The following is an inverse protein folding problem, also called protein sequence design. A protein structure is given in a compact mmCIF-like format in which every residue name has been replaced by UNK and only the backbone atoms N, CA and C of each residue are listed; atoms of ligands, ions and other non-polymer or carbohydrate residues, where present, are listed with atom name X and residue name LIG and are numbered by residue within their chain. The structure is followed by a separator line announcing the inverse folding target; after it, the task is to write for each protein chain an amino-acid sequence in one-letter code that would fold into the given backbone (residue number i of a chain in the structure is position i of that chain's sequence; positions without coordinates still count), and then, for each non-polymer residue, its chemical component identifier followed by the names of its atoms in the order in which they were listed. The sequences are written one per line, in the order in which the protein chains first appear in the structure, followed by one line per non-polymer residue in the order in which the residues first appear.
data_IF_538979376108
#
_entry.id   IF_538979376108
#
_cell.length_a   1.000
_cell.length_b   1.000
_cell.length_c   1.000
_cell.angle_alpha   90.00
_cell.angle_beta   90.00
_cell.angle_gamma   90.00
#
_symmetry.space_group_name_H-M   'P 1'
#
loop_
_entity.id
_entity.type
_entity.pdbx_description
1 polymer ?
#
# COMPACT_ATOMS: atom_id res chain seq x y z
N UNK A 1 -22.76 -12.41 -15.86
CA UNK A 1 -23.18 -11.26 -15.77
C UNK A 1 -21.49 -10.71 -16.16
N UNK A 2 -20.41 -10.73 -14.85
CA UNK A 2 -19.38 -10.29 -14.40
C UNK A 2 -18.34 -9.99 -15.79
N UNK A 3 -17.94 -11.09 -16.86
CA UNK A 3 -17.27 -11.23 -17.76
C UNK A 3 -17.85 -9.70 -18.91
N UNK A 4 -19.23 -9.64 -19.09
CA UNK A 4 -19.62 -9.30 -20.36
C UNK A 4 -19.67 -7.84 -19.30
N UNK A 5 -19.51 -7.24 -18.32
CA UNK A 5 -19.35 -6.20 -18.10
C UNK A 5 -17.96 -5.23 -17.56
N UNK A 6 -16.94 -6.45 -17.99
CA UNK A 6 -15.40 -6.59 -17.90
C UNK A 6 -15.06 -5.67 -19.33
N UNK A 7 -15.82 -6.70 -20.46
CA UNK A 7 -15.83 -6.20 -21.97
C UNK A 7 -16.38 -4.70 -22.39
N UNK A 8 -17.62 -4.69 -21.85
CA UNK A 8 -18.01 -3.10 -22.21
C UNK A 8 -17.08 -1.96 -21.60
N UNK A 9 -16.66 -2.09 -20.28
CA UNK A 9 -15.77 -1.39 -19.76
C UNK A 9 -14.42 -1.11 -20.73
N UNK A 10 -13.71 -2.56 -20.88
CA UNK A 10 -12.74 -2.21 -21.85
C UNK A 10 -13.16 -1.71 -23.23
N UNK A 11 -14.13 -1.92 -23.90
CA UNK A 11 -14.49 -1.85 -25.06
C UNK A 11 -14.67 0.26 -25.37
N UNK A 12 -15.67 0.64 -23.95
CA UNK A 12 -15.88 2.12 -23.89
C UNK A 12 -14.16 2.82 -23.86
N UNK A 13 -13.51 2.07 -23.15
CA UNK A 13 -12.09 2.92 -22.76
C UNK A 13 -11.25 3.01 -24.51
N UNK A 14 -11.81 1.76 -24.74
CA UNK A 14 -10.96 1.62 -26.63
C UNK A 14 -11.29 3.31 -27.19
N UNK A 15 -12.90 3.06 -27.25
CA UNK A 15 -13.63 3.82 -28.26
C UNK A 15 -13.12 5.29 -27.56
N UNK A 16 -13.07 5.43 -26.27
CA UNK A 16 -12.75 6.60 -25.68
C UNK A 16 -11.68 7.12 -26.15
N UNK A 17 -10.11 6.22 -25.86
CA UNK A 17 -8.61 6.44 -26.54
C UNK A 17 -8.83 6.64 -28.00
N UNK A 18 -9.38 6.14 -28.59
CA UNK A 18 -10.01 5.89 -30.07
C UNK A 18 -9.78 7.27 -30.81
N UNK A 19 -11.00 8.18 -30.32
CA UNK A 19 -11.52 9.34 -30.22
C UNK A 19 -10.78 9.97 -29.97
N UNK A 20 -10.18 10.15 -28.90
CA UNK A 20 -9.05 11.42 -28.42
C UNK A 20 -7.71 11.45 -29.28
N UNK A 21 -7.55 9.94 -30.19
CA UNK A 21 -6.57 9.83 -31.48
C UNK A 21 -6.28 10.98 -32.28
N UNK A 22 -8.24 10.72 -32.58
CA UNK A 22 -8.69 11.75 -33.62
C UNK A 22 -8.45 13.34 -33.49
N UNK A 23 -9.18 13.49 -32.31
CA UNK A 23 -8.68 14.74 -31.73
C UNK A 23 -7.21 15.56 -32.06
N UNK A 24 -6.55 14.65 -31.15
CA UNK A 24 -5.31 15.13 -31.39
C UNK A 24 -4.58 14.86 -32.54
N UNK A 25 -4.76 14.37 -33.34
CA UNK A 25 -4.71 14.55 -34.93
C UNK A 25 -5.37 15.78 -35.24
N UNK A 26 -5.75 16.35 -35.09
CA UNK A 26 -6.97 17.30 -35.65
C UNK A 26 -6.56 18.37 -34.51
N UNK A 27 -5.90 18.65 -33.59
CA UNK A 27 -5.35 19.65 -32.81
C UNK A 27 -4.15 19.89 -33.41
N UNK A 28 -3.37 19.09 -33.90
CA UNK A 28 -2.28 18.94 -34.60
C UNK A 28 -2.19 19.77 -36.36
N UNK A 29 -3.20 19.37 -36.61
CA UNK A 29 -3.50 20.08 -38.11
C UNK A 29 -4.29 21.39 -37.81
N UNK A 30 -4.64 21.80 -37.40
CA UNK A 30 -5.76 23.26 -36.80
C UNK A 30 -4.77 24.50 -36.09
N UNK A 31 -4.07 23.52 -35.49
CA UNK A 31 -3.72 24.79 -34.03
C UNK A 31 -2.05 24.76 -34.50
N UNK A 32 -1.77 26.51 -34.68
CA UNK A 32 -0.82 27.02 -35.76
C UNK A 32 0.84 26.78 -34.57
N UNK A 33 1.65 26.44 -35.70
CA UNK A 33 3.20 25.95 -34.81
C UNK A 33 3.65 26.62 -34.11
N UNK A 34 3.17 28.03 -33.92
CA UNK A 34 3.60 28.89 -32.34
C UNK A 34 3.15 28.42 -31.24
N UNK A 35 1.52 28.22 -31.22
CA UNK A 35 1.06 28.23 -29.95
C UNK A 35 1.11 26.47 -29.53
N UNK A 36 1.31 25.57 -30.35
CA UNK A 36 1.58 23.76 -30.20
C UNK A 36 2.27 23.82 -28.34
N UNK A 37 3.82 24.06 -28.44
CA UNK A 37 4.34 24.19 -27.43
C UNK A 37 3.43 24.42 -25.84
N UNK A 38 2.63 25.49 -25.83
CA UNK A 38 2.03 25.62 -24.66
C UNK A 38 1.16 25.39 -24.68
N UNK A 39 -0.06 24.70 -25.26
CA UNK A 39 -0.76 23.75 -24.82
C UNK A 39 -0.40 22.40 -24.70
N UNK A 40 0.70 22.13 -24.82
CA UNK A 40 1.32 20.66 -24.69
C UNK A 40 1.77 21.06 -23.34
N UNK A 41 2.66 22.25 -22.71
CA UNK A 41 2.58 22.45 -21.52
C UNK A 41 1.39 22.38 -20.79
N UNK A 42 0.31 22.68 -21.30
CA UNK A 42 -1.17 23.01 -20.04
C UNK A 42 -1.15 21.72 -20.32
N UNK A 43 -1.80 20.77 -21.42
CA UNK A 43 -1.74 19.36 -20.96
C UNK A 43 -1.26 19.17 -20.17
N UNK A 44 0.26 19.06 -20.27
CA UNK A 44 0.46 18.14 -19.15
C UNK A 44 0.29 18.51 -17.61
N UNK A 45 0.74 20.03 -17.38
CA UNK A 45 0.39 20.43 -16.28
C UNK A 45 -1.15 19.75 -15.23
N UNK A 46 -2.15 20.00 -16.30
CA UNK A 46 -3.52 19.49 -16.11
C UNK A 46 -3.60 18.24 -15.38
N UNK A 47 -2.82 17.12 -16.42
CA UNK A 47 -2.31 15.66 -16.02
C UNK A 47 -2.54 15.57 -14.58
N UNK A 48 -1.01 16.53 -14.21
CA UNK A 48 -0.08 16.83 -13.34
C UNK A 48 -1.13 17.11 -11.84
N UNK A 49 -1.83 18.09 -12.03
CA UNK A 49 -2.64 18.41 -11.06
C UNK A 49 -3.93 17.88 -10.90
N UNK A 50 -4.45 16.77 -11.93
CA UNK A 50 -5.07 15.95 -11.66
C UNK A 50 -5.05 14.86 -10.75
N UNK A 51 -3.47 14.62 -11.10
CA UNK A 51 -2.94 13.17 -10.37
C UNK A 51 -2.57 13.48 -9.07
N UNK A 52 -1.78 14.73 -8.67
CA UNK A 52 -1.81 15.06 -7.28
C UNK A 52 -2.26 15.84 -6.52
N UNK A 53 -3.51 16.30 -6.56
CA UNK A 53 -4.36 17.17 -6.40
C UNK A 53 -5.99 16.81 -6.40
N UNK A 54 -7.02 17.08 -5.78
CA UNK A 54 -8.24 16.77 -5.34
C UNK A 54 -8.96 17.15 -6.39
N UNK A 55 -9.73 16.10 -7.66
CA UNK A 55 -10.60 16.47 -8.53
C UNK A 55 -11.26 17.79 -8.49
N UNK A 56 -11.59 18.36 -7.51
CA UNK A 56 -12.41 19.86 -7.69
C UNK A 56 -11.19 21.16 -7.85
N UNK A 57 -10.08 20.89 -7.24
CA UNK A 57 -8.95 21.95 -7.38
C UNK A 57 -8.72 21.47 -9.53
N UNK A 58 -8.39 20.26 -9.44
CA UNK A 58 -8.12 20.18 -10.86
C UNK A 58 -9.16 20.73 -11.86
N UNK A 59 -10.66 20.27 -11.41
CA UNK A 59 -11.33 21.26 -12.61
C UNK A 59 -11.53 22.74 -12.08
N UNK A 60 -10.91 23.28 -11.45
CA UNK A 60 -11.19 24.79 -11.24
C UNK A 60 -9.79 25.27 -12.36
N UNK A 61 -8.57 24.42 -12.41
CA UNK A 61 -7.80 24.92 -12.90
C UNK A 61 -8.33 24.85 -14.72
N UNK A 62 -8.79 23.62 -14.83
CA UNK A 62 -9.22 23.31 -16.15
C UNK A 62 -10.30 24.62 -16.35
N UNK A 63 -11.08 24.99 -15.87
CA UNK A 63 -12.13 25.86 -16.17
C UNK A 63 -11.45 27.36 -16.10
N UNK A 64 -10.40 27.31 -15.39
CA UNK A 64 -9.53 28.98 -15.23
C UNK A 64 -9.17 29.19 -16.78
N UNK A 65 -7.86 28.28 -17.30
CA UNK A 65 -7.74 28.43 -18.38
C UNK A 65 -8.47 28.11 -19.38
N UNK A 66 -9.23 27.43 -19.56
CA UNK A 66 -10.64 27.43 -20.74
C UNK A 66 -11.24 28.90 -20.75
N UNK A 67 -11.67 29.28 -19.84
CA UNK A 67 -12.15 30.86 -20.04
C UNK A 67 -10.80 32.25 -20.05
N UNK A 68 -9.73 31.89 -19.77
CA UNK A 68 -8.23 33.01 -20.19
C UNK A 68 -8.43 32.29 -21.79
N UNK A 69 -7.97 31.25 -22.28
CA UNK A 69 -7.96 30.90 -23.69
C UNK A 69 -9.50 31.53 -23.95
N UNK A 70 -10.41 31.41 -24.18
CA UNK A 70 -11.62 32.17 -24.41
C UNK A 70 -11.55 33.57 -24.29
N UNK A 71 -10.73 34.09 -23.62
CA UNK A 71 -10.59 35.73 -23.33
C UNK A 71 -9.79 36.20 -24.41
N UNK A 72 -8.86 35.14 -24.96
CA UNK A 72 -7.49 35.32 -25.35
C UNK A 72 -8.32 35.78 -26.84
N UNK A 73 -9.32 34.92 -27.42
CA UNK A 73 -9.78 34.66 -28.86
C UNK A 73 -10.60 35.90 -28.78
N UNK A 74 -11.42 36.37 -28.00
CA UNK A 74 -12.44 37.47 -27.94
C UNK A 74 -11.36 38.21 -28.46
N UNK A 75 -10.76 38.94 -27.40
CA UNK A 75 -9.86 39.81 -27.77
C UNK A 75 -9.09 40.22 -29.15
N UNK A 76 -8.90 38.97 -29.45
CA UNK A 76 -8.26 38.96 -31.06
C UNK A 76 -8.74 39.12 -31.99
N UNK A 77 -10.45 38.83 -32.04
CA UNK A 77 -11.20 38.85 -32.84
C UNK A 77 -11.77 40.25 -32.82
N UNK A 78 -11.70 40.76 -31.70
CA UNK A 78 -11.96 42.64 -31.11
C UNK A 78 -10.97 43.47 -32.21
N UNK A 79 -9.76 42.79 -32.21
CA UNK A 79 -8.57 43.85 -32.62
C UNK A 79 -8.73 43.46 -34.13
N UNK A 80 -8.82 42.38 -34.79
CA UNK A 80 -9.07 41.67 -36.13
C UNK A 80 -9.86 41.92 -37.06
N UNK A 81 -11.17 42.91 -37.03
CA UNK A 81 -12.49 42.58 -37.33
C UNK A 81 -12.77 42.08 -38.93
N UNK A 82 -11.56 42.12 -40.01
CA UNK A 82 -12.06 42.52 -41.09
C UNK A 82 -11.38 41.07 -41.62
N UNK A 83 -11.12 39.80 -40.74
CA UNK A 83 -10.74 38.36 -40.96
C UNK A 83 -11.66 37.35 -40.81
N UNK A 84 -13.32 37.13 -41.46
CA UNK A 84 -14.25 36.36 -41.46
C UNK A 84 -13.99 34.77 -40.87
N UNK A 85 -12.88 34.44 -42.44
CA UNK A 85 -12.21 33.03 -42.14
C UNK A 85 -11.53 32.98 -40.93
N UNK A 86 -10.99 33.94 -40.27
CA UNK A 86 -9.45 33.91 -39.02
C UNK A 86 -11.13 33.70 -37.98
N UNK A 87 -11.72 33.97 -37.73
CA UNK A 87 -13.13 33.57 -36.87
C UNK A 87 -13.67 32.52 -36.70
N UNK A 88 -13.63 31.78 -37.94
CA UNK A 88 -14.20 30.91 -37.83
C UNK A 88 -13.00 29.44 -37.20
N UNK A 89 -12.45 30.05 -38.03
CA UNK A 89 -10.59 29.12 -37.52
C UNK A 89 -10.58 29.37 -35.89
N UNK A 90 -10.62 30.35 -35.48
CA UNK A 90 -10.49 30.53 -34.03
C UNK A 90 -11.45 29.91 -33.50
N UNK A 91 -12.52 29.81 -33.13
CA UNK A 91 -13.66 28.98 -32.70
C UNK A 91 -13.52 27.18 -33.21
N UNK A 92 -13.20 27.05 -34.05
CA UNK A 92 -12.68 25.65 -34.51
C UNK A 92 -11.61 25.02 -33.75
N UNK A 93 -10.68 25.97 -33.58
CA UNK A 93 -9.42 25.87 -32.54
C UNK A 93 -10.09 25.77 -31.08
N UNK A 94 -10.68 26.75 -30.40
CA UNK A 94 -10.75 26.34 -29.08
C UNK A 94 -11.66 25.45 -29.03
N UNK A 95 -12.67 25.25 -29.49
CA UNK A 95 -13.61 23.58 -29.19
C UNK A 95 -12.55 22.66 -29.40
N UNK A 96 -11.74 22.61 -30.07
CA UNK A 96 -11.08 21.05 -30.35
C UNK A 96 -10.37 21.15 -29.00
N UNK A 97 -9.39 22.54 -28.21
CA UNK A 97 -9.00 22.39 -27.13
C UNK A 97 -9.72 22.07 -25.66
N UNK A 98 -11.50 22.95 -25.68
CA UNK A 98 -11.54 22.22 -24.55
C UNK A 98 -12.02 20.67 -24.60
N UNK A 99 -12.52 20.61 -26.00
CA UNK A 99 -13.08 19.24 -26.02
C UNK A 99 -12.01 17.94 -25.28
N UNK A 100 -10.77 18.10 -25.94
CA UNK A 100 -9.24 17.35 -25.49
C UNK A 100 -9.12 17.37 -24.22
N UNK A 101 -9.33 18.88 -23.80
CA UNK A 101 -9.40 19.08 -22.14
C UNK A 101 -9.76 18.62 -21.29
N UNK A 102 -11.50 17.92 -21.57
CA UNK A 102 -12.14 17.44 -20.59
C UNK A 102 -11.76 15.97 -20.59
N UNK A 103 -11.58 15.74 -22.06
CA UNK A 103 -11.34 14.46 -22.68
C UNK A 103 -9.85 13.84 -21.75
N UNK A 104 -9.30 14.46 -21.17
CA UNK A 104 -7.59 14.49 -20.64
C UNK A 104 -8.22 14.53 -19.38
N UNK A 105 -8.75 15.31 -18.50
CA UNK A 105 -8.94 15.41 -17.51
C UNK A 105 -10.18 14.34 -16.89
N UNK A 106 -11.25 13.91 -17.86
CA UNK A 106 -11.89 12.71 -17.37
C UNK A 106 -10.99 11.34 -17.57
N UNK A 107 -10.17 11.25 -18.48
CA UNK A 107 -9.22 9.82 -18.08
C UNK A 107 -8.31 9.88 -17.48
N UNK A 108 -7.44 11.26 -16.58
CA UNK A 108 -6.85 11.31 -15.55
C UNK A 108 -7.35 10.96 -14.11
N UNK A 109 -8.75 11.43 -13.97
CA UNK A 109 -9.70 11.12 -13.05
C UNK A 109 -9.87 9.44 -12.79
N UNK A 110 -10.09 9.02 -14.44
CA UNK A 110 -10.32 7.27 -14.11
C UNK A 110 -9.07 6.79 -13.78
N UNK A 111 -8.03 6.93 -14.38
CA UNK A 111 -6.39 6.30 -14.07
C UNK A 111 -6.37 6.44 -12.80
N UNK A 112 -6.58 7.66 -11.85
CA UNK A 112 -6.48 7.89 -10.59
C UNK A 112 -7.02 6.74 -9.64
N UNK A 113 -8.46 6.93 -10.14
CA UNK A 113 -9.34 6.03 -9.53
C UNK A 113 -9.27 4.68 -9.67
N UNK A 114 -8.52 3.98 -10.78
CA UNK A 114 -7.74 2.42 -11.09
C UNK A 114 -6.86 2.25 -9.78
N UNK A 115 -5.82 3.01 -9.76
CA UNK A 115 -4.72 3.38 -8.91
C UNK A 115 -4.64 3.12 -7.78
N UNK A 116 -5.79 4.12 -6.81
CA UNK A 116 -6.34 3.90 -5.75
C UNK A 116 -7.36 2.64 -5.52
N UNK A 117 -7.48 2.24 -6.37
CA UNK A 117 -8.86 1.04 -6.63
C UNK A 117 -7.62 -0.18 -5.85
N UNK A 118 -6.81 -0.40 -6.72
CA UNK A 118 -5.83 -1.42 -6.87
C UNK A 118 -4.72 -1.14 -5.48
N UNK A 119 -4.52 -0.29 -5.05
CA UNK A 119 -3.38 -0.02 -3.60
C UNK A 119 -4.98 -0.36 -2.45
N UNK A 120 -6.01 -0.02 -3.06
CA UNK A 120 -6.94 -0.58 -1.61
C UNK A 120 -6.97 -1.88 -1.79
N UNK A 121 -7.10 -2.77 -3.51
CA UNK A 121 -7.24 -4.53 -3.27
C UNK A 121 -6.15 -4.91 -2.26
N UNK A 122 -5.01 -4.30 -3.21
CA UNK A 122 -3.77 -4.87 -2.63
C UNK A 122 -3.51 -4.90 -0.81
N UNK A 123 -4.01 -3.91 -0.22
CA UNK A 123 -4.51 -4.04 0.89
C UNK A 123 -4.82 -4.74 1.63
N UNK A 124 -5.85 -4.73 1.06
CA UNK A 124 -7.10 -6.12 1.80
C UNK A 124 -6.50 -7.31 1.25
N UNK A 125 -5.94 -7.99 0.24
CA UNK A 125 -5.00 -9.17 0.32
C UNK A 125 -4.03 -9.43 1.30
N UNK A 126 -3.16 -8.38 1.49
CA UNK A 126 -2.54 -8.24 2.59
C UNK A 126 -3.06 -8.99 4.13
N UNK A 127 -4.30 -7.93 4.01
CA UNK A 127 -4.93 -8.07 5.37
C UNK A 127 -5.79 -9.86 5.66
N UNK A 128 -5.94 -10.07 4.73
CA UNK A 128 -6.39 -11.40 4.23
C UNK A 128 -5.70 -12.51 4.50
N UNK A 129 -4.33 -12.41 4.23
CA UNK A 129 -3.12 -12.94 3.92
C UNK A 129 -2.79 -13.43 5.44
N UNK A 130 -3.14 -14.96 6.05
CA UNK A 130 -3.03 -15.43 7.15
C UNK A 130 -2.08 -16.10 7.75
N UNK A 131 -0.38 -15.78 6.34
CA UNK A 131 0.83 -15.95 6.80
C UNK A 131 1.54 -15.02 5.95
N UNK A 132 2.76 -13.75 6.57
CA UNK A 132 3.58 -13.20 6.08
C UNK A 132 4.01 -13.56 4.79
N UNK A 133 4.28 -13.22 3.73
CA UNK A 133 4.80 -13.99 2.72
C UNK A 133 6.59 -13.86 2.73
N UNK A 134 6.78 -12.39 3.63
CA UNK A 134 8.21 -12.36 3.35
C UNK A 134 8.84 -12.86 4.60
N UNK A 135 8.20 -13.54 5.55
CA UNK A 135 9.05 -14.20 7.20
C UNK A 135 8.04 -15.48 7.11
N UNK A 136 7.40 -15.91 6.38
CA UNK A 136 6.50 -17.53 6.69
C UNK A 136 5.82 -17.37 7.87
N UNK A 137 5.33 -16.96 8.60
CA UNK A 137 4.97 -16.21 9.89
C UNK A 137 3.72 -16.26 10.08
N UNK A 138 2.63 -16.14 10.89
CA UNK A 138 0.92 -15.64 10.99
C UNK A 138 1.32 -14.56 10.83
N UNK A 139 0.14 -13.68 10.16
CA UNK A 139 -0.08 -12.91 10.58
C UNK A 139 -0.92 -12.77 12.26
N UNK A 140 -0.64 -11.70 12.31
CA UNK A 140 -1.47 -11.29 13.86
C UNK A 140 -2.94 -11.50 14.43
N UNK A 141 -3.73 -11.57 13.18
CA UNK A 141 -5.31 -11.74 12.94
C UNK A 141 -5.50 -13.44 13.01
N UNK A 142 -4.69 -13.62 12.40
CA UNK A 142 -4.72 -15.07 12.34
C UNK A 142 -4.02 -16.06 13.68
N UNK A 143 -2.89 -15.33 14.08
CA UNK A 143 -1.88 -15.77 15.31
C UNK A 143 -2.99 -15.71 16.18
N UNK A 144 -4.15 -14.24 16.97
CA UNK A 144 -4.61 -14.31 17.97
C UNK A 144 -6.20 -15.08 17.74
N UNK A 145 -6.88 -15.42 16.43
CA UNK A 145 -7.69 -16.69 16.25
C UNK A 145 -7.62 -18.18 16.79
N UNK A 146 -6.18 -17.96 16.36
CA UNK A 146 -5.46 -19.22 16.88
C UNK A 146 -5.10 -19.83 18.19
N UNK A 147 -4.35 -18.67 18.58
CA UNK A 147 -3.97 -18.30 20.44
C UNK A 147 -5.49 -18.20 21.16
N UNK A 148 -6.73 -18.19 20.94
CA UNK A 148 -8.11 -17.98 21.68
C UNK A 148 -8.15 -19.42 21.51
N UNK A 149 -8.34 -20.01 20.31
CA UNK A 149 -8.60 -21.34 20.17
C UNK A 149 -7.65 -22.35 21.39
N UNK A 150 -6.37 -22.07 20.88
CA UNK A 150 -5.57 -22.73 21.94
C UNK A 150 -5.72 -22.70 23.73
N UNK A 151 -6.35 -21.65 23.86
CA UNK A 151 -5.68 -20.41 25.21
C UNK A 151 -7.48 -21.50 25.80
N UNK A 152 -8.46 -21.44 24.99
CA UNK A 152 -9.53 -22.09 25.48
C UNK A 152 -9.42 -23.74 25.89
N UNK A 153 -8.23 -24.41 25.05
CA UNK A 153 -8.25 -25.99 25.06
C UNK A 153 -7.38 -25.77 26.43
N UNK A 154 -6.45 -24.98 26.74
CA UNK A 154 -5.32 -24.96 27.86
C UNK A 154 -6.20 -24.19 28.98
N UNK A 155 -7.20 -23.72 29.63
CA UNK A 155 -8.39 -23.70 30.34
C UNK A 155 -9.16 -24.79 30.33
N UNK A 156 -9.40 -25.44 29.36
CA UNK A 156 -10.11 -27.01 29.69
C UNK A 156 -9.74 -28.19 30.06
N UNK A 157 -8.11 -27.82 29.65
CA UNK A 157 -7.24 -29.64 30.47
C UNK A 157 -6.82 -28.89 31.26
N UNK A 158 -6.44 -27.61 32.15
CA UNK A 158 -5.78 -27.02 33.29
C UNK A 158 -3.87 -27.33 32.76
N UNK A 159 -3.86 -27.45 31.63
CA UNK A 159 -2.58 -27.16 30.93
C UNK A 159 -1.80 -26.34 31.52
N UNK A 160 -0.28 -25.74 31.55
CA UNK A 160 0.58 -24.79 31.28
C UNK A 160 0.46 -24.45 29.94
N UNK A 161 0.88 -22.73 29.89
CA UNK A 161 1.14 -22.14 28.69
C UNK A 161 1.76 -20.91 28.73
N UNK A 162 2.95 -20.62 28.17
CA UNK A 162 3.92 -19.56 27.92
C UNK A 162 3.84 -18.70 26.62
N UNK A 163 3.04 -17.69 26.73
CA UNK A 163 3.61 -16.46 26.08
C UNK A 163 4.92 -15.99 26.05
N UNK A 164 5.50 -15.95 24.91
CA UNK A 164 6.55 -15.19 24.65
C UNK A 164 6.45 -13.88 23.27
N UNK A 165 6.81 -12.75 24.06
CA UNK A 165 7.13 -11.48 23.12
C UNK A 165 8.61 -11.52 22.83
N UNK A 166 8.88 -11.53 21.35
CA UNK A 166 10.25 -11.16 21.01
C UNK A 166 10.25 -9.85 20.29
N UNK A 167 11.22 -8.46 21.29
CA UNK A 167 11.33 -7.44 20.35
C UNK A 167 12.46 -7.05 20.06
N UNK A 168 12.23 -6.80 18.67
CA UNK A 168 13.78 -6.15 17.97
C UNK A 168 13.66 -4.77 19.03
N UNK A 169 15.39 -4.32 19.32
CA UNK A 169 15.87 -3.04 19.41
C UNK A 169 15.47 -2.01 18.31
N UNK A 170 15.27 -0.82 18.48
CA UNK A 170 14.77 -0.23 16.93
C UNK A 170 16.53 -0.37 15.92
N UNK A 171 16.14 -0.26 15.05
CA UNK A 171 16.90 -0.54 14.03
C UNK A 171 16.99 0.95 13.27
N UNK A 172 17.52 1.78 14.40
CA UNK A 172 17.18 3.33 14.42
C UNK A 172 18.40 4.00 13.54
N UNK A 173 19.19 3.42 13.72
CA UNK A 173 20.94 4.22 12.70
C UNK A 173 21.21 3.32 11.49
N UNK A 174 20.67 4.14 10.36
CA UNK A 174 21.19 3.85 9.19
C UNK A 174 20.91 2.49 8.26
N UNK A 175 20.51 1.88 8.48
CA UNK A 175 20.27 0.68 8.05
C UNK A 175 19.36 0.63 7.11
N UNK A 176 19.46 0.12 5.29
CA UNK A 176 18.41 0.29 4.27
C UNK A 176 17.37 -0.83 4.98
N UNK A 177 16.27 -0.29 3.96
CA UNK A 177 14.92 -0.88 4.27
C UNK A 177 14.99 -2.08 3.99
N UNK A 178 16.17 -2.50 2.63
CA UNK A 178 16.08 -4.25 2.31
C UNK A 178 16.78 -4.79 3.28
N UNK A 179 17.63 -4.23 4.48
CA UNK A 179 18.41 -4.60 5.50
C UNK A 179 17.77 -5.61 6.28
N UNK A 180 16.99 -4.72 6.35
CA UNK A 180 15.41 -4.58 7.84
C UNK A 180 14.51 -5.85 7.25
N UNK A 181 13.80 -5.96 6.09
CA UNK A 181 13.07 -7.17 5.50
C UNK A 181 14.14 -8.53 5.52
N UNK A 182 15.75 -8.32 5.01
CA UNK A 182 15.78 -9.48 5.20
C UNK A 182 16.48 -10.32 6.40
N UNK A 183 16.18 -9.17 8.11
CA UNK A 183 16.68 -9.36 9.26
C UNK A 183 15.17 -10.21 9.41
N UNK A 184 14.01 -9.16 9.29
CA UNK A 184 12.93 -10.46 9.47
C UNK A 184 13.13 -11.24 9.51
N UNK A 185 12.99 -12.14 7.75
CA UNK A 185 13.27 -13.41 6.96
C UNK A 185 13.41 -14.37 8.31
N UNK A 186 14.75 -13.98 8.10
CA UNK A 186 15.95 -14.60 8.92
C UNK A 186 15.45 -15.13 10.52
N UNK A 187 15.06 -13.62 10.84
CA UNK A 187 14.44 -14.04 12.42
C UNK A 187 13.06 -15.12 12.11
N UNK A 188 11.87 -14.69 11.67
CA UNK A 188 10.96 -15.44 11.38
C UNK A 188 11.48 -17.05 11.27
N UNK A 189 12.24 -17.24 10.53
CA UNK A 189 13.06 -19.07 10.14
C UNK A 189 13.45 -19.45 11.47
N UNK A 190 14.32 -18.66 11.96
CA UNK A 190 14.80 -18.76 13.22
C UNK A 190 13.50 -19.07 14.06
N UNK A 191 13.17 -18.12 14.72
CA UNK A 191 12.05 -18.73 15.60
C UNK A 191 10.83 -19.99 14.92
N UNK A 192 10.84 -20.32 13.70
CA UNK A 192 9.97 -21.30 13.18
C UNK A 192 10.75 -22.10 13.62
N UNK A 193 12.34 -22.53 13.61
CA UNK A 193 12.47 -23.76 13.85
C UNK A 193 13.02 -23.80 14.97
N UNK A 194 12.98 -22.81 16.01
CA UNK A 194 12.90 -23.62 17.38
C UNK A 194 11.65 -23.40 18.43
N UNK A 195 10.66 -23.64 17.97
CA UNK A 195 9.55 -24.11 18.37
C UNK A 195 9.20 -25.87 17.96
N UNK A 196 8.06 -25.95 18.56
CA UNK A 196 7.71 -27.24 18.52
C UNK A 196 6.57 -27.37 17.06
N UNK A 197 6.92 -28.29 15.68
CA UNK A 197 5.87 -28.24 14.66
C UNK A 197 4.16 -28.43 15.06
N UNK A 198 3.30 -27.95 14.62
CA UNK A 198 2.01 -28.21 14.47
C UNK A 198 1.56 -28.09 16.38
N UNK A 199 2.46 -28.13 17.14
CA UNK A 199 1.70 -28.15 18.39
C UNK A 199 1.94 -26.10 18.90
N UNK A 200 3.16 -25.81 19.05
CA UNK A 200 3.24 -24.10 19.17
C UNK A 200 2.61 -23.23 18.08
N UNK A 201 2.73 -22.23 18.23
CA UNK A 201 2.40 -21.24 16.93
C UNK A 201 2.97 -19.91 17.36
N UNK A 202 3.44 -19.29 16.04
CA UNK A 202 4.17 -17.97 16.00
C UNK A 202 3.35 -16.78 15.20
N UNK A 203 3.74 -15.62 15.72
CA UNK A 203 2.90 -14.71 14.76
C UNK A 203 3.86 -13.28 15.03
N UNK A 204 3.32 -12.38 13.77
CA UNK A 204 3.67 -11.16 13.82
C UNK A 204 2.91 -10.30 14.36
N UNK A 205 3.10 -9.32 15.43
CA UNK A 205 2.37 -8.18 15.88
C UNK A 205 2.74 -6.75 15.19
N UNK A 206 3.81 -6.69 15.13
CA UNK A 206 4.22 -5.43 13.96
C UNK A 206 5.99 -5.34 13.39
N UNK A 207 5.85 -4.23 12.74
CA UNK A 207 7.60 -4.94 12.05
C UNK A 207 8.63 -5.05 12.99
N UNK A 208 8.46 -5.10 14.09
CA UNK A 208 9.43 -5.50 15.33
C UNK A 208 9.05 -6.70 16.54
N UNK A 209 7.80 -6.84 16.47
CA UNK A 209 7.42 -7.75 17.71
C UNK A 209 7.27 -8.85 17.07
N UNK A 210 7.33 -10.18 17.42
CA UNK A 210 6.83 -11.66 17.46
C UNK A 210 6.17 -12.08 18.67
N UNK A 211 5.49 -13.10 18.64
CA UNK A 211 5.17 -13.49 19.47
C UNK A 211 4.78 -14.85 19.27
N UNK A 212 5.21 -15.80 20.13
CA UNK A 212 5.21 -16.79 20.00
C UNK A 212 4.31 -17.92 21.28
N UNK A 213 3.10 -18.61 21.06
CA UNK A 213 2.25 -19.55 22.00
C UNK A 213 2.88 -20.69 22.46
N UNK A 214 3.27 -21.09 23.21
CA UNK A 214 3.63 -22.03 23.53
C UNK A 214 2.83 -23.16 24.37
N UNK A 215 2.48 -24.08 24.65
CA UNK A 215 1.28 -25.17 24.59
C UNK A 215 2.30 -26.02 25.98
N UNK A 216 1.49 -26.35 26.96
CA UNK A 216 1.90 -27.53 27.97
C UNK A 216 3.53 -27.18 28.08
N UNK A 217 4.27 -25.98 28.55
CA UNK A 217 5.03 -25.79 28.58
C UNK A 217 5.04 -24.69 29.93
N UNK A 218 5.79 -24.90 30.98
CA UNK A 218 6.40 -24.23 32.27
C UNK A 218 7.42 -23.24 31.40
N UNK A 219 8.09 -22.17 32.61
CA UNK A 219 8.69 -21.39 33.00
C UNK A 219 9.99 -21.64 32.24
N UNK A 220 10.58 -22.64 33.01
CA UNK A 220 11.98 -23.57 32.28
C UNK A 220 11.70 -24.17 30.78
N UNK A 221 10.82 -24.57 30.19
CA UNK A 221 10.31 -24.97 29.13
C UNK A 221 10.28 -23.38 28.07
N UNK A 222 9.61 -22.63 28.45
CA UNK A 222 10.26 -21.09 27.61
C UNK A 222 11.99 -20.99 27.64
N UNK A 223 12.44 -21.00 28.97
CA UNK A 223 14.00 -20.55 28.77
C UNK A 223 14.87 -21.51 27.81
N UNK A 224 14.22 -22.66 27.45
CA UNK A 224 15.05 -23.62 26.67
C UNK A 224 14.52 -23.19 25.15
N UNK A 225 13.44 -22.41 24.78
CA UNK A 225 13.23 -21.82 23.64
C UNK A 225 13.35 -21.14 23.25
N UNK A 226 14.06 -19.98 24.12
CA UNK A 226 14.67 -18.46 23.87
C UNK A 226 16.20 -18.98 23.76
N UNK A 227 16.73 -20.04 24.21
CA UNK A 227 18.20 -20.10 24.33
C UNK A 227 18.29 -20.88 22.69
N UNK A 228 17.66 -22.05 22.28
CA UNK A 228 17.53 -21.95 21.04
C UNK A 228 17.16 -21.28 19.61
N UNK A 229 16.49 -20.32 20.27
CA UNK A 229 16.41 -19.27 19.29
C UNK A 229 17.41 -18.15 18.99
N UNK A 230 18.13 -18.01 20.35
CA UNK A 230 19.42 -17.21 20.39
C UNK A 230 20.26 -17.66 19.46
N UNK A 231 20.71 -19.06 19.86
CA UNK A 231 21.86 -20.40 19.11
C UNK A 231 21.02 -20.68 17.52
N UNK A 232 19.72 -20.05 16.98
CA UNK A 232 19.71 -20.47 15.95
C UNK A 232 20.03 -19.30 15.04
N UNK A 233 20.08 -17.82 15.75
CA UNK A 233 19.83 -15.93 15.28
C UNK A 233 21.60 -16.85 15.02
N UNK A 234 22.21 -17.06 16.11
CA UNK A 234 24.12 -16.58 15.97
C UNK A 234 24.71 -17.66 14.84
N UNK A 235 23.50 -18.27 14.53
CA UNK A 235 24.27 -19.53 13.25
C UNK A 235 23.96 -18.93 11.94
N UNK A 236 22.73 -17.90 11.73
CA UNK A 236 22.68 -17.70 11.17
C UNK A 236 23.59 -16.74 10.18
N UNK A 237 23.94 -15.38 11.55
CA UNK A 237 24.77 -14.21 11.44
C UNK A 237 26.05 -14.80 11.49
N UNK A 238 26.47 -15.85 11.74
CA UNK A 238 27.84 -16.22 11.23
C UNK A 238 28.12 -16.56 10.09
N UNK A 239 27.05 -17.16 9.34
CA UNK A 239 26.94 -17.45 7.94
C UNK A 239 27.26 -16.36 7.23
N UNK A 240 26.87 -14.86 7.25
CA UNK A 240 26.59 -13.45 7.01
C UNK A 240 27.86 -12.57 7.99
N UNK A 241 28.81 -12.26 7.46
CA UNK A 241 30.06 -12.20 7.93
C UNK A 241 29.69 -10.47 8.47
N UNK A 242 28.56 -9.55 7.60
CA UNK A 242 28.30 -8.12 7.81
C UNK A 242 27.76 -7.74 8.63
N UNK A 243 26.51 -8.59 9.32
CA UNK A 243 25.31 -7.83 9.68
C UNK A 243 25.15 -8.25 11.28
N UNK A 244 25.51 -6.92 11.86
CA UNK A 244 25.18 -7.15 13.46
C UNK A 244 24.19 -7.70 14.05
N UNK A 245 24.25 -8.69 15.26
CA UNK A 245 23.32 -8.93 15.70
C UNK A 245 22.17 -8.45 16.30
N UNK A 246 21.55 -8.37 15.90
CA UNK A 246 20.22 -7.45 16.61
C UNK A 246 20.07 -7.90 17.52
N UNK A 247 20.10 -6.75 18.75
CA UNK A 247 19.50 -6.99 20.15
C UNK A 247 18.17 -7.86 20.33
N UNK A 248 17.88 -8.37 20.91
CA UNK A 248 16.75 -9.18 20.96
C UNK A 248 15.80 -8.94 22.57
N UNK A 249 14.87 -8.48 22.93
CA UNK A 249 14.44 -8.44 24.26
C UNK A 249 13.33 -9.52 24.30
N UNK A 250 13.66 -9.82 25.26
CA UNK A 250 12.39 -11.44 25.17
C UNK A 250 11.35 -10.98 26.31
N UNK A 251 10.22 -11.37 26.46
CA UNK A 251 9.40 -11.20 27.47
C UNK A 251 8.62 -12.32 27.72
N UNK A 252 8.66 -12.92 28.59
CA UNK A 252 7.98 -14.74 28.89
C UNK A 252 6.51 -14.45 29.81
N UNK A 253 5.51 -14.80 29.72
CA UNK A 253 4.15 -14.75 30.64
C UNK A 253 3.91 -16.05 30.74
N UNK A 254 3.10 -16.01 31.87
CA UNK A 254 2.33 -17.08 31.99
C UNK A 254 0.73 -16.89 31.31
N UNK A 255 0.36 -18.15 30.46
CA UNK A 255 -1.04 -17.99 30.13
C UNK A 255 -1.70 -18.51 31.33
N UNK A 256 -2.34 -17.69 32.24
CA UNK A 256 -3.10 -18.11 33.39
C UNK A 256 -4.50 -18.32 32.93
N UNK A 257 -5.30 -19.08 33.64
CA UNK A 257 -7.14 -18.57 33.32
C UNK A 257 -7.68 -17.85 33.98
N UNK A 258 -6.61 -16.59 34.46
CA UNK A 258 -7.63 -15.47 35.64
C UNK A 258 -7.81 -14.49 34.05
N UNK A 259 -7.72 -14.56 33.11
CA UNK A 259 -8.38 -13.30 31.74
C UNK A 259 -9.39 -14.05 31.31
N UNK A 260 -10.63 -13.31 30.72
CA UNK A 260 -11.71 -13.33 29.86
C UNK A 260 -11.00 -14.06 28.24
N UNK A 261 -10.21 -13.35 27.59
CA UNK A 261 -9.67 -13.50 26.58
C UNK A 261 -7.91 -13.55 26.17
N UNK A 262 -7.90 -14.43 25.29
CA UNK A 262 -6.26 -14.19 25.02
C UNK A 262 -5.36 -12.92 24.69
N UNK A 263 -6.82 -11.90 23.71
CA UNK A 263 -6.16 -10.60 23.62
C UNK A 263 -6.35 -9.64 24.89
N UNK A 264 -6.95 -9.70 26.10
CA UNK A 264 -6.64 -9.43 27.17
C UNK A 264 -5.50 -9.35 27.75
N UNK A 265 -4.61 -10.83 27.45
CA UNK A 265 -3.22 -11.16 27.82
C UNK A 265 -2.36 -10.16 26.98
N UNK A 266 -2.57 -9.78 25.86
CA UNK A 266 -2.00 -9.60 25.07
C UNK A 266 -1.89 -8.02 25.21
N UNK A 267 -2.80 -7.42 25.51
CA UNK A 267 -3.02 -5.93 25.47
C UNK A 267 -2.25 -5.57 27.02
N UNK A 268 -2.36 -6.41 28.17
CA UNK A 268 -1.76 -6.61 29.70
C UNK A 268 -0.18 -6.49 29.15
N UNK A 269 0.22 -7.01 28.23
CA UNK A 269 1.43 -6.73 28.08
C UNK A 269 2.30 -5.89 27.52
N UNK A 270 1.84 -5.38 26.40
CA UNK A 270 1.99 -4.26 25.55
C UNK A 270 1.94 -2.78 26.75
N UNK A 271 1.07 -2.77 27.30
CA UNK A 271 0.51 -1.53 28.52
C UNK A 271 1.65 -1.62 29.42
N UNK A 272 1.90 -3.04 30.14
CA UNK A 272 3.02 -3.17 30.91
C UNK A 272 5.26 -3.45 30.23
N UNK A 273 5.24 -2.78 29.04
CA UNK A 273 6.13 -2.75 28.49
C UNK A 273 6.61 -1.49 28.19
N UNK A 274 5.83 -0.75 28.30
CA UNK A 274 5.97 1.44 28.06
C UNK A 274 6.44 1.57 29.71
#
# INVERSE_FOLDING_TARGET
MIIIKKNLIFLNFLLSTSAQFLLFYLFLKIIPIGLKPLYFAYFFILILLTYFYDNLKSFTFLVAVMLSIAFYYVAKAWISPNEKYSQFNMIAQQLIVITLSVFLWVQSIYVKNIVNKNENLERRVKELEKINPETGIMNFREFLDRAETIYTAIKRRKENGQLIIIKLADISTGGNLKTSKTLMKLLGEAIIKSIRKNYDIVGIYDSNTFMALLQNTNQFGSEIVINRIKDNISKVSSLNSDELLPDLKFIVKDVDNEFVSFDEIIKSFLNAGE
#
